data_IF_115188692072
#
_entry.id   IF_115188692072
#
_cell.length_a   1.000
_cell.length_b   1.000
_cell.length_c   1.000
_cell.angle_alpha   90.00
_cell.angle_beta   90.00
_cell.angle_gamma   90.00
#
_symmetry.space_group_name_H-M   'P 1'
#
loop_
_entity.id
_entity.type
_entity.pdbx_description
1 polymer ?
#
# COMPACT_ATOMS: atom_id res chain seq x y z
N UNK A 1 32.48 40.16 -13.29
CA UNK A 1 31.07 39.45 -12.42
C UNK A 1 31.18 37.49 -13.08
N UNK A 2 31.43 37.12 -14.42
CA UNK A 2 31.54 35.60 -14.35
C UNK A 2 32.85 34.95 -14.31
N UNK A 3 33.67 35.78 -13.96
CA UNK A 3 35.05 35.28 -13.22
C UNK A 3 35.53 34.94 -11.78
N UNK A 4 33.96 35.23 -10.90
CA UNK A 4 34.19 34.78 -9.63
C UNK A 4 33.20 33.79 -9.65
N UNK A 5 32.73 32.83 -10.88
CA UNK A 5 32.24 31.69 -10.37
C UNK A 5 32.44 30.49 -10.64
N UNK A 6 33.73 30.39 -11.39
CA UNK A 6 35.02 29.19 -12.22
C UNK A 6 35.62 28.89 -10.73
N UNK A 7 35.92 29.84 -9.43
CA UNK A 7 36.69 28.94 -8.53
C UNK A 7 35.58 28.25 -8.07
N UNK A 8 34.33 29.09 -7.72
CA UNK A 8 33.38 28.48 -7.17
C UNK A 8 32.97 26.77 -7.30
N UNK A 9 32.49 26.78 -8.47
CA UNK A 9 32.43 25.43 -9.27
C UNK A 9 33.38 24.88 -9.71
N UNK A 10 34.76 25.19 -9.43
CA UNK A 10 35.78 24.15 -9.21
C UNK A 10 35.84 23.68 -8.10
N UNK A 11 35.96 24.18 -6.65
CA UNK A 11 35.73 23.77 -5.08
C UNK A 11 34.50 22.97 -5.14
N UNK A 12 33.28 23.16 -6.41
CA UNK A 12 32.08 22.42 -5.69
C UNK A 12 32.36 20.96 -6.70
N UNK A 13 32.96 20.84 -7.75
CA UNK A 13 33.32 19.77 -8.11
C UNK A 13 34.23 19.22 -7.94
N UNK A 14 35.39 19.89 -6.81
CA UNK A 14 36.91 19.35 -6.58
C UNK A 14 36.00 18.39 -5.25
N UNK A 15 35.38 19.27 -4.65
CA UNK A 15 34.49 18.28 -3.42
C UNK A 15 33.51 17.28 -3.88
N UNK A 16 32.67 17.39 -4.73
CA UNK A 16 32.25 16.32 -5.55
C UNK A 16 32.93 15.13 -5.76
N UNK A 17 34.40 15.51 -6.40
CA UNK A 17 35.01 14.33 -7.07
C UNK A 17 35.52 13.44 -5.65
N UNK A 18 36.32 14.24 -4.74
CA UNK A 18 36.51 13.67 -3.31
C UNK A 18 35.71 13.18 -2.80
N UNK A 19 34.45 13.28 -2.86
CA UNK A 19 33.03 12.48 -1.96
C UNK A 19 32.92 11.30 -2.52
N UNK A 20 33.09 11.57 -3.91
CA UNK A 20 32.93 10.04 -4.89
C UNK A 20 33.86 9.10 -4.69
N UNK A 21 35.08 9.68 -4.53
CA UNK A 21 36.24 8.86 -4.54
C UNK A 21 36.27 7.87 -2.94
N UNK A 22 36.19 9.04 -1.90
CA UNK A 22 35.67 8.61 -0.38
C UNK A 22 34.59 7.07 -0.50
N UNK A 23 33.09 7.90 -1.09
CA UNK A 23 32.19 6.75 -0.81
C UNK A 23 32.68 5.38 -1.94
N UNK A 24 33.39 5.51 -2.92
CA UNK A 24 33.66 4.68 -3.58
C UNK A 24 34.93 3.60 -3.16
N UNK A 25 35.86 4.25 -2.03
CA UNK A 25 36.79 3.03 -1.67
C UNK A 25 36.72 3.21 0.28
N UNK A 26 36.23 3.97 0.66
CA UNK A 26 35.76 4.10 2.10
C UNK A 26 34.46 4.30 2.45
N UNK A 27 33.33 4.40 1.69
CA UNK A 27 31.99 4.46 2.15
C UNK A 27 31.19 3.24 2.52
N UNK A 28 30.46 3.47 3.92
CA UNK A 28 29.66 2.60 4.52
C UNK A 28 29.16 1.36 3.44
N UNK A 29 29.04 1.65 2.48
CA UNK A 29 28.46 0.61 1.51
C UNK A 29 29.39 0.31 0.67
N UNK A 30 30.47 0.32 0.56
CA UNK A 30 31.74 0.19 -0.49
C UNK A 30 31.81 -1.06 -0.80
N UNK A 31 32.01 -2.42 0.16
CA UNK A 31 32.05 -3.70 -0.11
C UNK A 31 31.01 -4.37 -0.40
N UNK A 32 29.90 -3.51 -0.40
CA UNK A 32 28.16 -4.43 -1.12
C UNK A 32 28.45 -4.55 -2.52
N UNK A 33 28.00 -5.67 -2.89
CA UNK A 33 27.93 -5.86 -4.10
C UNK A 33 26.95 -5.03 -5.16
N UNK A 34 27.15 -4.76 -6.32
CA UNK A 34 26.02 -3.68 -7.38
C UNK A 34 26.93 -2.79 -8.19
N UNK A 35 26.03 -2.16 -8.76
CA UNK A 35 26.55 -1.88 -9.94
C UNK A 35 27.33 -0.31 -9.89
N UNK A 36 28.51 -0.08 -10.51
CA UNK A 36 29.85 0.43 -10.11
C UNK A 36 28.76 2.07 -9.56
N UNK A 37 27.84 2.94 -10.62
CA UNK A 37 27.11 3.96 -10.33
C UNK A 37 26.26 4.12 -8.98
N UNK A 38 26.28 3.42 -8.27
CA UNK A 38 25.67 3.45 -7.15
C UNK A 38 26.50 3.81 -5.98
N UNK A 39 27.74 3.59 -6.00
CA UNK A 39 28.45 4.67 -5.05
C UNK A 39 28.60 6.01 -5.20
N UNK A 40 27.99 6.22 -6.22
CA UNK A 40 27.75 7.89 -6.59
C UNK A 40 26.47 8.29 -6.17
N UNK A 41 25.51 7.67 -6.60
CA UNK A 41 23.84 8.08 -7.66
C UNK A 41 22.97 7.15 -7.16
N UNK A 42 21.93 7.33 -6.23
CA UNK A 42 20.99 6.63 -6.40
C UNK A 42 19.77 6.75 -7.78
N UNK A 43 20.02 7.88 -8.19
CA UNK A 43 18.98 8.09 -9.36
C UNK A 43 18.22 6.91 -10.17
N UNK A 44 18.84 6.02 -10.80
CA UNK A 44 17.99 4.57 -11.48
C UNK A 44 17.31 4.21 -10.51
N UNK A 45 17.42 4.25 -9.33
CA UNK A 45 16.55 3.61 -8.51
C UNK A 45 15.31 4.29 -8.40
N UNK A 46 15.32 5.91 -8.40
CA UNK A 46 14.31 6.60 -8.17
C UNK A 46 13.80 7.26 -9.75
N UNK A 47 14.55 7.10 -10.66
CA UNK A 47 13.92 7.07 -11.44
C UNK A 47 12.63 5.37 -12.19
N UNK A 48 13.70 5.02 -12.08
CA UNK A 48 12.71 3.19 -12.30
C UNK A 48 11.51 3.38 -11.32
N UNK A 49 11.38 3.88 -9.98
CA UNK A 49 10.35 3.89 -9.08
C UNK A 49 9.41 5.16 -9.71
N UNK A 50 9.79 6.18 -9.94
CA UNK A 50 9.15 7.38 -10.99
C UNK A 50 8.09 6.56 -12.15
N UNK A 51 8.55 5.74 -12.57
CA UNK A 51 8.19 5.15 -13.94
C UNK A 51 7.34 3.99 -13.78
N UNK A 52 7.28 3.28 -12.49
CA UNK A 52 6.87 2.13 -12.14
C UNK A 52 7.64 1.10 -12.76
N UNK A 53 8.97 0.69 -13.35
CA UNK A 53 9.74 0.02 -13.47
C UNK A 53 10.77 -0.47 -12.76
N UNK A 54 10.93 -0.40 -11.22
CA UNK A 54 11.42 -0.68 -10.26
C UNK A 54 11.39 -2.28 -9.90
N UNK A 55 10.43 -2.94 -9.64
CA UNK A 55 10.22 -4.31 -9.40
C UNK A 55 10.93 -5.25 -10.50
N UNK A 56 10.88 -4.78 -12.07
CA UNK A 56 12.09 -5.84 -12.95
C UNK A 56 13.40 -4.97 -12.88
N UNK A 57 13.79 -3.52 -12.69
CA UNK A 57 15.06 -3.35 -12.04
C UNK A 57 15.37 -4.11 -11.31
N UNK A 58 14.67 -4.26 -9.84
CA UNK A 58 14.91 -4.49 -8.50
C UNK A 58 15.61 -5.98 -8.76
N UNK A 59 14.56 -6.84 -9.74
CA UNK A 59 14.69 -8.49 -9.79
C UNK A 59 15.96 -8.76 -11.04
N UNK A 60 16.72 -7.69 -11.90
CA UNK A 60 17.36 -7.76 -12.43
C UNK A 60 18.61 -7.47 -11.83
N UNK A 61 19.03 -6.65 -10.75
CA UNK A 61 19.92 -6.16 -9.65
C UNK A 61 20.42 -7.60 -8.86
N UNK A 62 19.22 -8.16 -8.58
CA UNK A 62 19.48 -9.42 -7.21
C UNK A 62 19.78 -10.02 -8.22
N UNK A 63 19.29 -10.96 -9.44
CA UNK A 63 19.52 -11.64 -10.23
C UNK A 63 21.49 -11.85 -10.33
N UNK A 64 21.77 -11.09 -10.43
CA UNK A 64 23.58 -10.42 -10.92
C UNK A 64 23.95 -10.52 -9.36
N UNK A 65 23.88 -9.44 -8.69
CA UNK A 65 24.31 -9.28 -7.55
C UNK A 65 24.18 -10.09 -6.46
N UNK A 66 23.14 -10.73 -5.84
CA UNK A 66 22.88 -11.66 -5.12
C UNK A 66 21.90 -11.18 -4.23
N UNK A 67 21.52 -11.43 -3.05
CA UNK A 67 20.63 -11.06 -2.51
C UNK A 67 20.59 -10.00 -1.51
N UNK A 68 22.12 -8.89 -1.49
CA UNK A 68 21.76 -7.99 -0.80
C UNK A 68 22.59 -7.30 -1.62
N UNK A 69 22.03 -5.98 -2.12
CA UNK A 69 22.42 -5.04 -3.22
C UNK A 69 22.83 -3.99 -2.85
N UNK A 70 23.27 -2.70 -3.23
CA UNK A 70 23.68 -1.53 -3.24
C UNK A 70 23.41 -1.25 -4.36
N UNK A 71 21.97 -0.18 -4.15
CA UNK A 71 20.94 0.46 -5.31
C UNK A 71 21.49 2.13 -5.01
N UNK A 72 22.25 2.43 -4.12
CA UNK A 72 22.39 3.95 -3.75
C UNK A 72 23.75 4.18 -2.81
N UNK A 73 24.30 5.21 -2.87
CA UNK A 73 25.59 5.35 -1.84
C UNK A 73 24.95 5.51 -0.36
N UNK A 74 23.87 5.18 0.22
CA UNK A 74 23.48 5.02 1.36
C UNK A 74 22.12 3.63 1.07
N UNK A 75 22.11 3.32 0.18
CA UNK A 75 20.76 2.74 -0.13
C UNK A 75 21.00 1.19 -0.56
N UNK A 76 20.63 0.14 0.30
CA UNK A 76 20.54 -0.84 -0.24
C UNK A 76 19.17 -1.90 -0.15
N UNK A 77 19.42 -2.87 -1.74
CA UNK A 77 18.30 -3.53 -1.30
C UNK A 77 18.32 -5.13 -0.81
N UNK A 78 17.52 -5.73 -0.23
CA UNK A 78 17.90 -6.57 0.44
C UNK A 78 16.55 -7.69 -0.63
N UNK A 79 16.88 -9.10 -1.13
CA UNK A 79 15.91 -9.89 -1.44
C UNK A 79 16.33 -11.06 -0.89
N UNK A 80 15.89 -11.71 0.79
CA UNK A 80 15.87 -12.91 1.09
C UNK A 80 15.04 -13.03 2.70
N UNK A 81 14.95 -14.27 2.73
CA UNK A 81 14.11 -14.88 3.77
C UNK A 81 14.60 -14.10 4.88
N UNK A 82 15.61 -14.16 5.32
CA UNK A 82 17.08 -13.62 6.65
C UNK A 82 16.50 -12.07 6.53
N UNK A 83 17.09 -11.70 5.77
CA UNK A 83 16.85 -10.69 5.52
C UNK A 83 15.22 -9.71 5.54
N UNK A 84 14.22 -9.97 4.99
CA UNK A 84 13.22 -10.09 5.57
C UNK A 84 12.86 -9.68 6.93
N UNK A 85 13.26 -10.99 7.24
CA UNK A 85 12.63 -10.91 9.02
C UNK A 85 14.08 -10.00 9.96
N UNK A 86 15.06 -9.99 9.62
CA UNK A 86 16.19 -8.82 10.53
C UNK A 86 15.30 -7.19 10.01
N UNK A 87 14.72 -7.18 8.37
CA UNK A 87 14.18 -5.40 8.37
C UNK A 87 12.52 -5.76 9.34
N UNK A 88 11.81 -6.40 9.32
CA UNK A 88 10.63 -6.64 9.34
C UNK A 88 9.98 -7.38 10.40
N UNK A 89 10.55 -8.57 11.07
CA UNK A 89 10.28 -9.29 11.74
C UNK A 89 10.19 -8.92 13.22
N UNK A 90 9.40 -10.08 14.22
CA UNK A 90 9.28 -9.10 15.43
C UNK A 90 10.54 -8.94 15.85
N UNK A 91 11.21 -7.78 16.90
CA UNK A 91 12.06 -7.35 17.18
C UNK A 91 13.28 -6.62 16.65
N UNK A 92 12.63 -6.42 15.06
CA UNK A 92 13.55 -5.66 14.31
C UNK A 92 13.18 -3.55 14.92
N UNK A 93 14.53 -3.44 15.09
CA UNK A 93 14.32 -1.92 15.41
C UNK A 93 14.71 -1.12 13.55
N UNK A 94 14.50 -1.35 12.75
CA UNK A 94 14.26 -0.74 11.65
C UNK A 94 12.92 -0.17 11.57
N UNK A 95 13.38 1.27 11.65
CA UNK A 95 11.87 2.17 11.83
C UNK A 95 11.69 2.55 9.86
N UNK A 96 10.49 3.05 9.82
CA UNK A 96 9.97 3.67 8.50
C UNK A 96 10.89 4.74 7.96
N UNK A 97 11.18 4.46 7.11
CA UNK A 97 12.16 5.57 6.26
C UNK A 97 11.55 7.09 6.33
N UNK A 98 12.29 8.17 5.97
CA UNK A 98 11.95 9.54 6.33
C UNK A 98 10.70 9.97 5.30
N UNK A 99 10.92 9.25 4.28
CA UNK A 99 9.73 9.59 3.05
C UNK A 99 8.28 9.05 3.75
N UNK A 100 8.07 8.30 4.65
CA UNK A 100 7.01 7.94 5.17
C UNK A 100 6.22 9.55 5.68
N UNK A 101 6.90 10.62 6.39
CA UNK A 101 6.40 11.57 6.75
C UNK A 101 6.04 13.02 6.04
N UNK A 102 6.04 12.36 4.97
CA UNK A 102 5.60 13.02 3.59
C UNK A 102 4.35 12.76 2.93
N UNK A 103 4.16 11.38 3.14
CA UNK A 103 3.04 11.04 2.84
C UNK A 103 1.41 11.18 3.65
N UNK A 104 1.00 11.79 3.16
CA UNK A 104 -0.31 11.93 3.87
C UNK A 104 -1.50 12.41 3.19
N UNK A 105 -2.53 11.79 3.51
CA UNK A 105 -4.34 11.91 3.01
C UNK A 105 -5.02 13.49 4.15
N UNK A 106 -4.25 13.99 4.81
CA UNK A 106 -4.74 14.72 6.00
C UNK A 106 -3.21 15.65 6.40
N UNK A 107 -3.85 16.63 7.25
CA UNK A 107 -2.96 17.52 8.15
C UNK A 107 -2.14 16.14 9.14
N UNK A 108 -2.70 15.55 9.67
CA UNK A 108 -1.87 14.53 10.75
C UNK A 108 -1.42 13.51 10.13
N UNK A 109 -0.42 12.91 10.94
CA UNK A 109 -0.02 11.56 10.18
C UNK A 109 -0.61 10.15 10.41
N UNK A 110 -1.28 9.57 9.53
CA UNK A 110 -1.72 8.31 9.86
C UNK A 110 -1.04 7.28 10.19
N UNK A 111 -1.46 6.21 11.02
CA UNK A 111 -0.86 4.99 11.51
C UNK A 111 0.01 4.09 10.60
N UNK A 112 -0.67 4.01 9.40
CA UNK A 112 0.37 3.53 8.00
C UNK A 112 1.96 4.46 8.02
N UNK A 113 2.28 5.80 8.25
CA UNK A 113 3.03 6.47 8.25
C UNK A 113 3.98 7.04 9.11
N UNK A 114 3.04 6.50 10.55
CA UNK A 114 3.65 6.12 11.62
C UNK A 114 5.33 5.84 12.14
N UNK A 115 6.53 6.73 12.16
CA UNK A 115 7.69 5.91 12.04
C UNK A 115 8.01 5.72 13.61
N UNK A 116 7.57 6.78 14.57
CA UNK A 116 7.50 6.24 15.95
C UNK A 116 7.32 5.05 16.70
N UNK A 117 7.74 4.18 16.99
CA UNK A 117 6.93 2.51 17.70
C UNK A 117 5.90 3.03 18.74
N UNK A 118 6.35 4.46 19.41
CA UNK A 118 5.60 4.34 20.74
C UNK A 118 4.47 5.06 20.15
N UNK A 119 4.10 5.91 19.57
CA UNK A 119 3.44 6.62 18.71
C UNK A 119 2.45 5.71 18.38
N UNK A 120 3.27 5.30 17.33
CA UNK A 120 2.17 4.35 16.55
C UNK A 120 2.14 3.27 17.15
N UNK A 121 2.44 2.26 18.46
CA UNK A 121 1.76 1.76 18.94
C UNK A 121 0.30 1.68 19.93
N UNK A 122 0.19 3.04 20.53
CA UNK A 122 -0.65 3.79 20.90
C UNK A 122 -2.03 3.86 19.89
N UNK A 123 -1.55 4.34 18.81
CA UNK A 123 -2.74 4.73 17.43
C UNK A 123 -2.82 3.07 17.40
N UNK A 124 -2.25 2.35 17.08
CA UNK A 124 -2.77 0.84 16.56
C UNK A 124 -3.56 0.28 17.74
N UNK A 125 -3.82 0.64 19.03
CA UNK A 125 -4.21 0.28 19.97
C UNK A 125 -6.12 0.81 20.19
N UNK A 126 -5.75 2.00 19.71
CA UNK A 126 -6.93 3.21 19.66
C UNK A 126 -7.50 2.28 18.49
N UNK A 127 -7.22 2.32 17.47
CA UNK A 127 -8.25 2.11 15.94
C UNK A 127 -8.10 0.25 16.61
N UNK A 128 -7.69 -0.08 17.08
CA UNK A 128 -8.27 -1.64 16.96
C UNK A 128 -9.06 -1.70 17.64
N UNK A 129 -9.68 -0.92 18.57
CA UNK A 129 -10.80 -0.85 19.64
C UNK A 129 -12.08 -0.72 18.55
N UNK A 130 -12.11 -0.11 17.53
CA UNK A 130 -12.67 0.38 16.49
C UNK A 130 -13.38 -0.39 15.77
N UNK A 131 -12.12 -1.34 15.32
CA UNK A 131 -12.33 -2.61 14.46
C UNK A 131 -13.09 -3.66 15.50
N UNK A 132 -12.51 -3.69 16.80
CA UNK A 132 -13.36 -5.17 17.37
C UNK A 132 -14.97 -4.52 17.74
N UNK A 133 -15.43 -3.30 17.73
CA UNK A 133 -16.66 -3.00 18.12
C UNK A 133 -18.05 -3.34 16.49
N UNK A 134 -17.25 -3.68 15.50
CA UNK A 134 -18.45 -3.77 14.62
C UNK A 134 -18.13 -5.26 14.20
N UNK A 135 -17.67 -6.45 14.51
CA UNK A 135 -17.69 -7.60 13.97
C UNK A 135 -18.81 -8.07 13.44
N UNK A 136 -20.00 -8.15 14.25
CA UNK A 136 -21.05 -9.17 14.11
C UNK A 136 -22.22 -8.02 13.28
N UNK A 137 -22.17 -7.19 12.87
CA UNK A 137 -23.05 -6.32 11.74
C UNK A 137 -22.66 -6.28 10.81
N UNK A 138 -21.22 -6.16 10.44
CA UNK A 138 -20.50 -6.11 9.04
C UNK A 138 -21.52 -7.38 8.07
N UNK A 139 -20.92 -8.53 8.37
CA UNK A 139 -21.03 -9.51 7.51
C UNK A 139 -22.95 -9.76 6.84
N UNK A 140 -23.79 -9.49 7.13
CA UNK A 140 -25.09 -8.85 6.60
C UNK A 140 -24.59 -7.63 5.28
N UNK A 141 -24.44 -6.70 5.87
CA UNK A 141 -23.69 -5.31 5.03
C UNK A 141 -22.74 -5.75 3.81
N UNK A 142 -22.19 -6.46 3.88
CA UNK A 142 -20.74 -7.03 3.12
C UNK A 142 -21.44 -8.06 2.03
N UNK A 143 -22.14 -8.91 2.74
CA UNK A 143 -23.50 -9.67 1.60
C UNK A 143 -24.04 -9.19 0.85
N UNK A 144 -24.54 -8.58 1.18
CA UNK A 144 -25.72 -7.58 0.66
C UNK A 144 -24.76 -6.53 -0.44
N UNK A 145 -23.79 -6.00 -0.47
CA UNK A 145 -23.35 -5.11 -1.09
C UNK A 145 -21.94 -5.77 -2.24
N UNK A 146 -22.09 -7.27 -1.37
CA UNK A 146 -21.28 -8.59 -2.51
C UNK A 146 -22.37 -8.37 -3.72
N UNK A 147 -23.67 -8.90 -3.52
CA UNK A 147 -24.66 -9.61 -3.63
C UNK A 147 -24.70 -8.50 -4.70
N UNK A 148 -25.24 -6.91 -4.72
CA UNK A 148 -25.56 -6.02 -5.63
C UNK A 148 -24.13 -5.23 -6.39
N UNK A 149 -23.03 -6.01 -6.36
CA UNK A 149 -21.67 -5.83 -6.86
C UNK A 149 -21.83 -7.06 -8.29
N UNK A 150 -22.08 -8.10 -7.85
CA UNK A 150 -22.12 -8.89 -8.64
C UNK A 150 -23.43 -9.09 -10.15
N UNK A 151 -24.40 -8.74 -9.29
CA UNK A 151 -25.47 -8.41 -9.83
C UNK A 151 -25.24 -7.38 -10.91
N UNK A 152 -24.89 -6.19 -10.64
CA UNK A 152 -23.99 -4.90 -11.87
C UNK A 152 -23.26 -5.65 -12.53
N UNK A 153 -22.39 -6.70 -12.37
CA UNK A 153 -21.53 -7.80 -13.20
C UNK A 153 -21.93 -8.58 -14.14
N UNK A 154 -22.90 -8.49 -13.37
CA UNK A 154 -23.79 -9.66 -14.67
C UNK A 154 -24.79 -8.89 -15.78
N UNK A 155 -25.24 -7.65 -15.04
CA UNK A 155 -26.13 -6.97 -16.14
C UNK A 155 -25.13 -6.21 -17.08
N UNK A 156 -23.99 -6.01 -16.86
CA UNK A 156 -22.80 -5.71 -17.76
C UNK A 156 -23.02 -6.55 -18.79
N UNK A 157 -22.62 -8.02 -18.19
CA UNK A 157 -22.05 -9.04 -19.16
C UNK A 157 -22.97 -9.39 -19.91
N UNK A 158 -24.70 -9.42 -19.71
CA UNK A 158 -25.54 -10.05 -20.54
C UNK A 158 -25.76 -8.99 -21.91
N UNK A 159 -25.09 -7.44 -21.65
CA UNK A 159 -24.78 -6.37 -22.67
C UNK A 159 -23.46 -6.80 -23.58
N UNK A 160 -22.92 -7.63 -23.12
CA UNK A 160 -21.62 -8.09 -24.17
C UNK A 160 -20.35 -8.22 -22.95
N UNK A 161 -20.13 -7.24 -22.36
CA UNK A 161 -18.87 -7.42 -21.73
C UNK A 161 -19.01 -6.89 -20.60
N UNK A 162 -18.15 -6.76 -19.45
CA UNK A 162 -18.37 -6.18 -17.74
C UNK A 162 -16.97 -5.87 -17.45
N UNK A 163 -16.94 -4.77 -16.84
CA UNK A 163 -15.73 -4.13 -16.61
C UNK A 163 -15.15 -4.61 -14.90
N UNK A 164 -15.24 -6.02 -14.45
CA UNK A 164 -15.24 -6.70 -13.44
C UNK A 164 -14.09 -5.40 -11.79
N UNK A 165 -13.34 -5.07 -12.52
CA UNK A 165 -12.14 -3.77 -11.90
C UNK A 165 -12.95 -2.77 -11.48
N UNK A 166 -13.76 -2.17 -12.16
CA UNK A 166 -14.98 -1.04 -11.42
C UNK A 166 -15.50 -1.50 -10.36
N UNK A 167 -16.14 -2.63 -10.68
CA UNK A 167 -17.34 -2.79 -9.65
C UNK A 167 -17.07 -3.44 -8.26
N UNK A 168 -15.84 -4.23 -8.92
CA UNK A 168 -14.92 -4.52 -7.24
C UNK A 168 -14.21 -3.17 -6.76
N UNK A 169 -13.82 -2.29 -7.14
CA UNK A 169 -13.44 -0.80 -6.58
C UNK A 169 -14.72 -0.33 -5.82
N UNK A 170 -15.98 -0.51 -6.50
CA UNK A 170 -16.93 0.15 -6.10
C UNK A 170 -17.61 -0.97 -4.84
N UNK A 171 -17.38 -1.77 -5.15
CA UNK A 171 -17.08 -2.70 -3.93
C UNK A 171 -16.87 -2.57 -2.43
N UNK A 172 -15.58 -2.36 -2.62
CA UNK A 172 -14.33 -2.20 -1.61
C UNK A 172 -14.56 -0.42 -1.13
N UNK A 173 -15.27 0.42 -1.86
CA UNK A 173 -15.07 1.39 -1.36
C UNK A 173 -16.20 1.52 -0.08
N UNK A 174 -17.49 0.79 -1.04
CA UNK A 174 -18.73 0.72 -0.03
C UNK A 174 -18.58 -0.13 0.77
N UNK A 175 -18.03 -0.99 1.11
CA UNK A 175 -17.45 -1.75 2.13
C UNK A 175 -16.76 -1.00 3.56
N UNK A 176 -15.56 0.03 2.93
CA UNK A 176 -14.53 0.51 3.80
C UNK A 176 -15.52 1.61 4.17
N UNK A 177 -16.57 2.56 3.50
CA UNK A 177 -17.30 3.69 4.09
C UNK A 177 -18.42 3.31 5.51
N UNK A 178 -19.21 1.83 4.70
CA UNK A 178 -19.95 0.74 5.61
C UNK A 178 -19.27 0.63 7.10
N UNK A 179 -17.72 0.22 6.96
CA UNK A 179 -17.33 0.23 8.15
C UNK A 179 -16.78 1.08 8.93
N UNK A 180 -16.20 2.67 7.92
CA UNK A 180 -15.92 3.66 8.67
C UNK A 180 -17.10 4.60 9.36
N UNK A 181 -18.24 4.87 8.54
CA UNK A 181 -19.34 5.78 9.07
C UNK A 181 -20.36 5.38 9.14
N UNK A 182 -20.84 3.70 9.18
CA UNK A 182 -21.67 3.09 9.33
C UNK A 182 -23.04 3.55 8.18
N UNK A 183 -22.44 3.87 6.68
CA UNK A 183 -22.97 3.94 5.46
C UNK A 183 -22.02 3.88 4.06
N UNK A 184 -23.06 3.83 3.44
CA UNK A 184 -21.97 3.47 2.21
C UNK A 184 -21.86 4.80 1.16
N UNK A 185 -20.92 4.90 0.45
CA UNK A 185 -21.13 6.10 -0.54
C UNK A 185 -21.43 5.74 -1.74
N UNK A 186 -22.46 4.39 -1.91
CA UNK A 186 -23.72 4.33 -2.93
C UNK A 186 -22.63 4.46 -4.01
N UNK A 187 -21.34 3.85 -4.05
CA UNK A 187 -21.08 3.72 -5.15
C UNK A 187 -21.18 2.69 -6.43
N UNK A 188 -21.50 1.60 -6.28
CA UNK A 188 -22.53 0.45 -6.23
C UNK A 188 -23.48 0.78 -7.32
N UNK A 189 -24.11 1.81 -6.50
CA UNK A 189 -25.43 2.71 -7.48
C UNK A 189 -25.15 3.23 -8.71
N UNK A 190 -23.89 4.18 -8.35
CA UNK A 190 -23.37 5.16 -9.24
C UNK A 190 -22.70 4.18 -10.86
N UNK A 191 -22.01 3.15 -10.24
CA UNK A 191 -21.02 2.63 -11.20
C UNK A 191 -19.57 3.50 -10.65
N UNK A 192 -19.56 4.46 -10.03
CA UNK A 192 -18.40 4.99 -10.15
C UNK A 192 -18.26 6.46 -10.90
N UNK A 193 -19.62 6.50 -11.59
CA UNK A 193 -19.65 7.40 -12.49
C UNK A 193 -20.04 9.11 -11.90
N UNK A 194 -19.06 9.98 -12.02
CA UNK A 194 -19.51 11.32 -11.97
C UNK A 194 -18.72 11.74 -10.27
N UNK A 195 -18.59 10.65 -9.51
CA UNK A 195 -17.96 10.85 -8.51
C UNK A 195 -16.36 11.60 -8.16
N UNK A 196 -15.93 12.62 -8.09
CA UNK A 196 -14.65 12.97 -7.76
C UNK A 196 -13.99 11.74 -6.71
N UNK A 197 -14.69 11.57 -5.56
CA UNK A 197 -14.19 10.28 -4.73
C UNK A 197 -13.32 9.25 -5.27
N UNK A 198 -14.08 8.57 -6.58
CA UNK A 198 -13.81 7.43 -7.75
C UNK A 198 -12.70 8.07 -8.29
N UNK A 199 -12.32 8.96 -8.69
CA UNK A 199 -11.43 9.45 -9.51
C UNK A 199 -10.27 9.36 -8.51
N UNK A 200 -10.65 10.12 -7.29
CA UNK A 200 -9.06 10.49 -6.24
C UNK A 200 -8.49 9.42 -6.11
N UNK A 201 -9.43 8.22 -5.57
CA UNK A 201 -9.09 6.83 -5.03
C UNK A 201 -8.06 6.17 -6.57
N UNK A 202 -8.87 6.19 -7.45
CA UNK A 202 -7.86 5.58 -8.40
C UNK A 202 -6.53 6.53 -9.07
N UNK A 203 -6.51 7.48 -8.54
CA UNK A 203 -5.18 8.43 -8.65
C UNK A 203 -3.99 8.59 -7.50
N UNK A 204 -5.22 7.64 -6.55
CA UNK A 204 -4.16 7.28 -4.81
C UNK A 204 -2.35 6.72 -4.74
N UNK A 205 -2.14 5.95 -6.21
CA UNK A 205 -1.00 5.79 -5.72
C UNK A 205 -0.54 6.34 -6.51
N UNK A 206 -0.49 7.07 -7.67
CA UNK A 206 0.73 8.26 -8.19
C UNK A 206 0.45 9.10 -7.25
N UNK A 207 -0.48 9.71 -6.62
CA UNK A 207 -0.15 10.61 -5.40
C UNK A 207 1.07 10.51 -4.65
N UNK A 208 0.91 9.26 -4.00
CA UNK A 208 1.85 8.51 -2.68
C UNK A 208 3.11 8.57 -3.50
N UNK A 209 3.77 8.21 -4.96
CA UNK A 209 4.62 8.39 -5.50
C UNK A 209 5.15 9.77 -5.60
N UNK A 210 3.96 11.22 -6.43
CA UNK A 210 4.92 11.51 -6.22
C UNK A 210 5.17 12.17 -4.66
N UNK A 211 4.63 12.23 -3.62
CA UNK A 211 4.72 12.61 -2.56
C UNK A 211 6.10 11.91 -1.86
N UNK A 212 6.17 10.92 -2.02
CA UNK A 212 7.59 10.01 -1.71
C UNK A 212 8.77 11.38 -2.60
N UNK A 213 8.76 11.20 -3.61
CA UNK A 213 9.86 11.46 -4.82
C UNK A 213 9.96 12.92 -4.62
N UNK A 214 8.52 14.13 -4.86
CA UNK A 214 8.55 15.47 -4.73
C UNK A 214 8.68 16.41 -3.81
N UNK A 215 9.49 17.47 -3.58
CA UNK A 215 8.76 18.44 -2.46
C UNK A 215 7.65 18.83 -2.33
N UNK A 216 6.78 19.04 -1.48
CA UNK A 216 5.20 19.35 -1.51
C UNK A 216 4.69 20.17 -1.85
N UNK A 217 6.20 21.28 -1.96
CA UNK A 217 5.74 22.40 -2.63
C UNK A 217 5.52 22.48 -4.12
N UNK A 218 6.47 21.44 -4.68
CA UNK A 218 6.11 21.19 -5.99
C UNK A 218 5.04 20.64 -6.52
N UNK A 219 4.62 19.68 -5.48
CA UNK A 219 3.32 19.21 -5.98
C UNK A 219 2.19 19.77 -5.94
N UNK A 220 2.12 20.75 -4.71
CA UNK A 220 1.18 21.61 -4.98
C UNK A 220 0.42 22.55 -5.88
N UNK A 221 1.98 22.74 -7.18
CA UNK A 221 1.60 23.65 -8.17
C UNK A 221 1.10 22.59 -9.01
N UNK A 222 0.77 21.27 -8.81
CA UNK A 222 -0.06 19.96 -9.69
C UNK A 222 -1.51 20.87 -10.16
N UNK A 223 -1.76 21.27 -8.96
CA UNK A 223 -3.08 21.55 -8.96
C UNK A 223 -3.29 22.60 -9.78
N UNK A 224 -2.84 23.37 -10.24
CA UNK A 224 -2.49 24.59 -11.40
C UNK A 224 -1.97 24.00 -13.03
N UNK A 225 -2.08 22.87 -13.42
CA UNK A 225 -1.35 22.60 -14.01
C UNK A 225 -2.29 22.40 -15.61
N UNK A 226 -2.51 22.62 -16.31
CA UNK A 226 -3.09 22.60 -17.63
C UNK A 226 -3.23 21.06 -18.13
N UNK A 227 -2.07 20.14 -17.32
CA UNK A 227 -2.71 19.08 -17.74
C UNK A 227 -3.77 18.19 -16.78
N UNK A 228 -4.96 17.62 -17.18
CA UNK A 228 -5.90 17.30 -16.53
C UNK A 228 -5.49 16.07 -15.28
N UNK A 229 -4.73 15.07 -16.18
CA UNK A 229 -4.45 14.47 -14.73
C UNK A 229 -4.06 14.43 -13.58
N UNK A 230 -2.75 15.51 -14.12
CA UNK A 230 -1.65 16.06 -13.00
C UNK A 230 -2.63 16.67 -11.91
N UNK A 231 -3.39 17.72 -12.56
CA UNK A 231 -4.45 18.49 -11.75
C UNK A 231 -5.43 17.47 -10.71
N UNK A 232 -5.91 16.33 -11.24
CA UNK A 232 -6.16 15.46 -10.44
C UNK A 232 -5.57 14.85 -9.44
N UNK A 233 -4.10 14.35 -10.01
CA UNK A 233 -3.57 14.49 -8.87
C UNK A 233 -3.08 14.62 -7.99
N UNK A 234 -3.07 16.22 -7.95
CA UNK A 234 -2.91 17.33 -7.00
C UNK A 234 -3.94 17.54 -6.09
N UNK A 235 -5.03 16.84 -6.64
CA UNK A 235 -6.22 17.47 -5.46
C UNK A 235 -6.86 16.32 -4.76
N UNK A 236 -6.25 15.02 -5.19
CA UNK A 236 -6.47 13.66 -4.74
C UNK A 236 -6.87 13.76 -2.99
N UNK A 237 -5.86 14.40 -2.30
CA UNK A 237 -5.76 14.76 -0.77
C UNK A 237 -6.77 15.57 -0.24
N UNK A 238 -7.03 16.56 -0.99
CA UNK A 238 -8.31 17.10 -0.57
C UNK A 238 -9.50 16.63 -1.00
N UNK A 239 -9.48 16.26 -2.12
CA UNK A 239 -11.07 15.22 -2.58
C UNK A 239 -11.04 14.52 -1.05
N UNK A 240 -10.43 13.24 -1.24
CA UNK A 240 -10.69 12.52 0.10
C UNK A 240 -10.89 13.19 1.50
N UNK A 241 -10.00 13.88 2.12
CA UNK A 241 -10.04 14.85 2.89
C UNK A 241 -11.17 15.26 3.24
N UNK A 242 -11.48 16.16 1.92
CA UNK A 242 -13.26 17.07 2.26
C UNK A 242 -14.31 16.08 2.00
N UNK A 243 -14.25 15.22 1.59
CA UNK A 243 -15.10 13.71 1.55
C UNK A 243 -15.45 12.88 2.45
N UNK A 244 -14.40 12.89 3.59
CA UNK A 244 -13.93 12.16 4.81
C UNK A 244 -14.52 12.75 5.69
N UNK A 245 -14.04 14.39 5.99
CA UNK A 245 -14.61 15.77 6.89
C UNK A 245 -15.89 15.51 6.83
N UNK A 246 -16.78 15.45 5.85
CA UNK A 246 -18.07 15.54 5.41
C UNK A 246 -19.29 14.11 6.09
N UNK A 247 -18.48 13.27 6.06
CA UNK A 247 -18.91 12.24 6.18
C UNK A 247 -18.82 12.00 7.70
N UNK A 248 -17.71 12.53 8.47
CA UNK A 248 -17.96 12.12 9.67
C UNK A 248 -18.99 13.84 10.48
N UNK A 249 -18.90 14.12 9.63
CA UNK A 249 -19.88 15.71 10.43
C UNK A 249 -21.30 14.89 10.04
N UNK A 250 -21.65 14.48 8.91
CA UNK A 250 -22.97 14.01 8.75
C UNK A 250 -23.23 12.91 9.91
N UNK A 251 -22.26 12.11 10.60
CA UNK A 251 -22.40 11.09 11.40
C UNK A 251 -22.57 11.59 12.92
N UNK A 252 -22.24 13.07 13.09
CA UNK A 252 -22.53 13.73 14.42
C UNK A 252 -23.52 13.91 14.86
N UNK A 253 -24.38 14.45 13.47
CA UNK A 253 -25.86 14.73 13.42
C UNK A 253 -26.91 14.07 13.67
N UNK A 254 -26.84 12.30 12.64
CA UNK A 254 -27.46 11.56 12.42
C UNK A 254 -27.23 10.91 13.97
N UNK A 255 -28.70 10.48 14.00
CA UNK A 255 -28.62 9.23 14.82
C UNK A 255 -28.94 8.29 14.67
N UNK A 256 -29.17 7.76 12.96
CA UNK A 256 -29.49 6.88 12.40
C UNK A 256 -28.97 6.21 11.53
N UNK A 257 -27.15 6.59 11.77
CA UNK A 257 -25.96 5.88 11.21
C UNK A 257 -25.87 4.97 12.11
N UNK A 258 -25.75 3.59 11.76
CA UNK A 258 -25.57 2.23 11.95
C UNK A 258 -24.16 1.90 12.87
N UNK A 259 -23.86 1.24 13.90
CA UNK A 259 -22.61 1.27 13.94
C UNK A 259 -21.05 0.92 13.63
N UNK A 260 -20.36 2.18 13.83
CA UNK A 260 -19.50 2.15 12.88
C UNK A 260 -18.00 2.38 13.62
N UNK A 261 -16.27 2.13 12.93
CA UNK A 261 -15.19 2.57 13.64
C UNK A 261 -15.39 3.96 13.98
N UNK A 262 -15.93 4.97 13.20
CA UNK A 262 -15.97 6.42 13.45
C UNK A 262 -16.43 6.67 14.93
N UNK A 263 -17.76 6.48 14.74
CA UNK A 263 -18.79 6.15 15.99
C UNK A 263 -18.60 6.18 16.81
N UNK A 264 -17.85 4.66 17.28
CA UNK A 264 -17.37 3.97 18.16
C UNK A 264 -16.41 5.20 18.75
N UNK A 265 -15.06 5.44 17.78
CA UNK A 265 -14.36 6.13 18.31
C UNK A 265 -14.55 7.49 19.11
N UNK A 266 -15.38 8.29 18.47
CA UNK A 266 -15.85 9.06 19.04
C UNK A 266 -16.77 9.47 19.82
N UNK A 267 -17.00 8.29 20.16
CA UNK A 267 -18.15 8.02 21.68
C UNK A 267 -17.05 7.72 22.22
N UNK A 268 -15.66 6.94 22.62
CA UNK A 268 -14.73 6.95 23.61
C UNK A 268 -14.35 8.12 23.74
N UNK A 269 -14.01 9.14 22.67
CA UNK A 269 -13.55 10.99 23.16
C UNK A 269 -14.68 11.54 23.89
N UNK A 270 -15.72 11.49 23.50
CA UNK A 270 -17.11 12.09 24.61
C UNK A 270 -16.79 11.97 25.75
N UNK A 271 -16.58 10.79 26.08
CA UNK A 271 -16.84 9.90 27.76
C UNK A 271 -15.66 9.94 28.08
N UNK A 272 -14.40 10.79 27.51
CA UNK A 272 -12.98 11.58 28.40
C UNK A 272 -12.65 10.38 28.22
N UNK A 273 -12.75 9.60 27.79
CA UNK A 273 -11.79 8.32 27.77
C UNK A 273 -10.24 8.26 27.01
N UNK A 274 -9.12 8.24 27.33
CA UNK A 274 -7.52 8.35 27.17
C UNK A 274 -7.37 7.20 26.81
N UNK A 275 -6.60 6.85 25.89
CA UNK A 275 -6.24 7.22 24.58
C UNK A 275 -7.33 7.58 23.80
N UNK A 276 -7.60 8.84 23.51
CA UNK A 276 -8.49 9.08 22.01
C UNK A 276 -7.74 9.69 20.69
N UNK A 277 -8.61 10.19 19.82
CA UNK A 277 -8.13 10.77 18.68
C UNK A 277 -9.06 12.04 19.17
N UNK A 278 -8.27 12.87 17.97
CA UNK A 278 -9.17 14.24 17.57
C UNK A 278 -9.90 14.05 16.43
N UNK A 279 -10.18 15.04 15.90
CA UNK A 279 -10.93 15.34 14.24
C UNK A 279 -10.24 15.18 13.47
N UNK A 280 -9.17 15.85 13.50
CA UNK A 280 -7.75 15.37 12.01
C UNK A 280 -7.12 14.24 12.10
N UNK A 281 -6.60 13.72 13.62
CA UNK A 281 -6.40 12.27 13.48
C UNK A 281 -7.63 11.56 12.82
N UNK A 282 -8.82 11.17 13.65
CA UNK A 282 -9.55 10.52 12.66
C UNK A 282 -10.23 10.39 11.53
N UNK A 283 -9.97 12.18 10.55
CA UNK A 283 -10.41 12.14 9.68
C UNK A 283 -8.82 11.61 8.61
N UNK A 284 -7.64 11.64 8.68
CA UNK A 284 -6.44 10.92 9.01
C UNK A 284 -6.59 9.34 8.65
N UNK A 285 -6.98 8.82 9.67
CA UNK A 285 -6.76 7.21 10.01
C UNK A 285 -7.63 6.77 9.00
N UNK A 286 -9.37 7.00 8.67
CA UNK A 286 -10.38 7.11 7.99
C UNK A 286 -10.19 7.33 6.66
N UNK A 287 -9.44 8.51 6.12
CA UNK A 287 -8.49 8.78 5.13
C UNK A 287 -7.90 7.40 4.30
N UNK A 288 -7.20 7.21 5.07
CA UNK A 288 -6.13 5.86 5.00
C UNK A 288 -6.54 4.42 4.93
N UNK A 289 -7.70 4.12 5.78
CA UNK A 289 -8.82 3.21 5.79
C UNK A 289 -9.39 3.02 4.10
N UNK A 290 -9.91 4.23 4.14
CA UNK A 290 -10.32 4.05 2.03
C UNK A 290 -9.18 3.90 1.13
N UNK A 291 -8.64 4.81 1.28
CA UNK A 291 -6.91 4.56 -0.01
C UNK A 291 -6.61 3.36 0.34
N UNK A 292 -5.95 2.68 1.44
CA UNK A 292 -5.74 1.37 1.76
C UNK A 292 -6.65 -0.15 1.48
N UNK A 293 -8.14 0.06 1.03
CA UNK A 293 -9.16 -1.14 1.19
C UNK A 293 -9.94 -1.06 0.07
N UNK A 294 -9.30 0.10 -0.71
CA UNK A 294 -9.89 0.46 -2.16
C UNK A 294 -9.54 -0.24 -3.18
N UNK A 295 -8.45 -0.26 -3.62
CA UNK A 295 -7.35 -0.70 -4.68
C UNK A 295 -7.25 -1.87 -4.32
N UNK A 296 -6.55 -1.95 -3.27
CA UNK A 296 -5.75 -3.48 -3.08
C UNK A 296 -7.06 -4.28 -3.58
N UNK A 297 -8.33 -4.41 -1.97
CA UNK A 297 -8.94 -5.17 -2.03
C UNK A 297 -9.33 -5.99 -3.93
N UNK A 298 -9.96 -4.12 -4.66
CA UNK A 298 -10.29 -4.24 -5.84
C UNK A 298 -9.62 -5.70 -7.02
N UNK A 299 -7.84 -5.20 -6.98
CA UNK A 299 -7.25 -5.58 -7.25
C UNK A 299 -7.57 -7.56 -6.83
N UNK A 300 -7.30 -7.54 -6.21
CA UNK A 300 -7.45 -9.17 -5.52
C UNK A 300 -8.77 -9.64 -6.26
N UNK A 301 -9.40 -9.56 -6.19
CA UNK A 301 -10.63 -9.61 -6.34
C UNK A 301 -10.77 -9.89 -8.27
N UNK A 302 -10.37 -9.14 -8.45
CA UNK A 302 -9.85 -8.59 -10.03
C UNK A 302 -9.10 -10.16 -10.48
N UNK A 303 -7.75 -10.02 -9.76
CA UNK A 303 -7.33 -11.07 -10.64
C UNK A 303 -7.51 -12.81 -9.89
N UNK A 304 -8.45 -12.58 -9.05
CA UNK A 304 -9.14 -13.75 -8.46
C UNK A 304 -10.24 -14.06 -9.81
N UNK A 305 -10.81 -13.29 -9.97
CA UNK A 305 -11.73 -13.31 -10.90
C UNK A 305 -11.24 -13.80 -12.15
N UNK A 306 -10.14 -13.36 -12.66
CA UNK A 306 -9.14 -13.40 -14.05
C UNK A 306 -8.65 -15.09 -13.66
N UNK A 307 -8.21 -15.22 -12.83
CA UNK A 307 -7.68 -16.55 -12.65
C UNK A 307 -8.70 -17.91 -12.77
N UNK A 308 -10.01 -17.42 -11.97
CA UNK A 308 -10.77 -18.59 -11.86
C UNK A 308 -11.76 -18.64 -13.14
N UNK A 309 -11.81 -17.95 -13.78
CA UNK A 309 -12.12 -17.72 -15.46
C UNK A 309 -12.15 -18.63 -16.59
N UNK A 310 -10.63 -17.91 -16.56
CA UNK A 310 -9.72 -18.27 -17.74
C UNK A 310 -9.33 -19.84 -17.13
N UNK A 311 -9.61 -20.45 -16.42
CA UNK A 311 -9.57 -21.92 -16.26
C UNK A 311 -10.70 -22.51 -16.16
N UNK A 312 -11.32 -23.10 -16.48
CA UNK A 312 -12.15 -23.90 -16.95
C UNK A 312 -12.53 -25.34 -15.60
N UNK A 313 -11.47 -25.79 -15.47
CA UNK A 313 -11.13 -27.38 -14.38
C UNK A 313 -11.47 -26.76 -12.75
N UNK A 314 -10.38 -25.28 -13.00
CA UNK A 314 -10.59 -24.44 -11.45
C UNK A 314 -11.97 -24.05 -11.44
N UNK A 315 -12.46 -23.12 -12.04
CA UNK A 315 -13.99 -22.82 -12.43
C UNK A 315 -14.88 -23.98 -11.36
N UNK A 316 -15.04 -24.79 -12.33
CA UNK A 316 -15.90 -26.00 -12.12
C UNK A 316 -15.45 -26.49 -10.59
N UNK A 317 -14.67 -26.56 -10.08
CA UNK A 317 -14.05 -26.99 -9.04
C UNK A 317 -14.25 -25.89 -7.62
N UNK A 318 -14.63 -24.70 -8.09
CA UNK A 318 -14.58 -23.73 -6.55
C UNK A 318 -16.27 -23.90 -6.90
N UNK A 319 -16.71 -23.52 -8.09
CA UNK A 319 -18.60 -23.95 -7.93
C UNK A 319 -18.87 -24.81 -7.55
N UNK A 320 -17.98 -26.21 -7.49
CA UNK A 320 -18.75 -27.30 -7.01
C UNK A 320 -18.09 -26.82 -4.81
N UNK A 321 -17.29 -26.33 -4.89
CA UNK A 321 -17.04 -26.07 -3.60
C UNK A 321 -17.85 -25.35 -2.68
N UNK A 322 -18.35 -23.97 -3.31
CA UNK A 322 -19.02 -23.09 -2.69
C UNK A 322 -20.17 -23.43 -2.98
N UNK A 323 -20.95 -24.20 -4.10
CA UNK A 323 -22.61 -25.28 -3.65
C UNK A 323 -22.38 -25.99 -2.63
N UNK A 324 -21.21 -26.71 -2.08
CA UNK A 324 -21.39 -27.23 -0.66
C UNK A 324 -21.92 -26.25 0.40
N UNK A 325 -21.89 -24.93 0.54
CA UNK A 325 -22.19 -23.97 1.64
C UNK A 325 -23.60 -24.34 1.95
N UNK A 326 -24.06 -23.81 3.07
CA UNK A 326 -25.71 -23.82 3.19
C UNK A 326 -25.88 -22.76 2.86
N UNK A 327 -27.48 -22.52 2.88
CA UNK A 327 -28.06 -21.43 2.23
C UNK A 327 -28.28 -20.43 2.98
N UNK A 328 -28.11 -20.69 4.23
CA UNK A 328 -27.47 -19.39 5.37
C UNK A 328 -26.37 -19.23 5.84
N UNK A 329 -25.30 -19.51 4.78
CA UNK A 329 -23.81 -19.64 5.16
C UNK A 329 -23.30 -18.62 5.78
N UNK A 330 -22.19 -18.58 6.94
CA UNK A 330 -21.80 -17.95 7.98
C UNK A 330 -20.05 -16.84 6.58
N UNK A 331 -19.35 -16.12 7.19
CA UNK A 331 -18.28 -15.90 6.81
C UNK A 331 -16.97 -16.83 7.19
N UNK A 332 -17.73 -17.67 8.77
CA UNK A 332 -16.36 -18.49 9.21
C UNK A 332 -17.16 -19.73 7.90
N UNK A 333 -17.63 -19.88 7.60
CA UNK A 333 -18.34 -21.04 6.57
C UNK A 333 -17.03 -20.72 5.67
N UNK A 334 -17.48 -19.93 4.79
CA UNK A 334 -16.38 -19.53 3.49
C UNK A 334 -15.27 -19.39 4.20
N UNK A 335 -14.51 -18.99 5.38
CA UNK A 335 -13.06 -18.59 5.82
C UNK A 335 -12.54 -19.98 5.62
N UNK A 336 -13.32 -21.81 5.50
CA UNK A 336 -13.19 -22.68 5.72
C UNK A 336 -13.08 -23.25 4.42
N UNK A 337 -13.27 -22.66 3.25
CA UNK A 337 -13.37 -23.48 1.79
C UNK A 337 -11.30 -23.27 1.31
N UNK A 338 -10.89 -24.64 1.25
CA UNK A 338 -9.19 -24.48 1.39
C UNK A 338 -9.42 -24.14 -0.19
N UNK A 339 -9.69 -24.50 -1.30
CA UNK A 339 -9.77 -24.00 -2.76
C UNK A 339 -9.90 -22.83 -2.78
N UNK A 340 -11.08 -22.00 -2.28
CA UNK A 340 -11.07 -20.46 -2.49
C UNK A 340 -10.28 -20.06 -1.95
N UNK A 341 -9.53 -20.12 -0.43
CA UNK A 341 -8.61 -19.62 0.08
C UNK A 341 -7.10 -19.81 -0.64
N UNK A 342 -6.57 -21.50 -0.71
CA UNK A 342 -5.67 -21.25 -1.56
C UNK A 342 -5.77 -20.25 -3.00
N UNK A 343 -6.58 -20.47 -3.83
CA UNK A 343 -6.62 -19.51 -4.87
C UNK A 343 -6.11 -18.03 -4.41
N UNK A 344 -7.40 -17.51 -3.22
CA UNK A 344 -7.02 -15.98 -2.78
C UNK A 344 -5.50 -16.02 -2.55
N UNK A 345 -4.68 -16.48 -1.24
CA UNK A 345 -3.24 -16.65 -1.58
C UNK A 345 -1.81 -16.58 -2.88
N UNK A 346 -2.60 -17.66 -3.76
CA UNK A 346 -1.74 -17.46 -5.17
C UNK A 346 -2.36 -16.04 -5.69
N UNK A 347 -3.07 -16.08 -5.84
CA UNK A 347 -3.66 -14.11 -6.33
C UNK A 347 -3.02 -13.50 -5.61
N UNK A 348 -2.58 -13.01 -4.48
CA UNK A 348 -1.71 -12.09 -3.01
C UNK A 348 -0.05 -12.59 -3.65
N UNK A 349 -0.17 -13.81 -3.74
CA UNK A 349 1.58 -14.14 -4.17
C UNK A 349 2.06 -13.91 -5.40
N UNK A 350 1.09 -14.11 -6.56
CA UNK A 350 1.32 -13.31 -8.11
C UNK A 350 0.93 -11.96 -8.32
N UNK A 351 -0.12 -11.56 -7.93
CA UNK A 351 -0.79 -10.15 -8.22
C UNK A 351 -0.88 -9.17 -6.96
N UNK A 352 0.70 -9.32 -6.18
CA UNK A 352 0.27 -8.39 -4.95
C UNK A 352 -0.03 -7.24 -4.92
N UNK A 353 -1.09 -6.46 -4.61
CA UNK A 353 -1.50 -5.27 -5.14
C UNK A 353 -0.49 -4.04 -3.87
N UNK A 354 0.35 -4.53 -2.98
CA UNK A 354 1.29 -3.83 -2.10
C UNK A 354 2.52 -4.14 -2.77
N UNK A 355 2.65 -4.37 -3.58
CA UNK A 355 4.10 -4.74 -4.84
C UNK A 355 4.78 -3.04 -4.12
N UNK A 356 4.86 -2.02 -3.56
CA UNK A 356 5.82 -0.95 -4.08
C UNK A 356 6.79 -1.39 -3.00
N UNK A 357 7.84 -0.64 -2.98
CA UNK A 357 8.96 -0.38 -1.92
C UNK A 357 8.57 -0.17 -0.87
N UNK A 358 9.18 -0.84 -0.06
CA UNK A 358 8.89 -0.82 1.64
C UNK A 358 10.33 -0.43 2.21
N UNK A 359 10.62 1.19 2.17
CA UNK A 359 12.02 1.82 2.73
C UNK A 359 12.35 1.64 4.40
N UNK A 360 12.91 1.20 4.75
CA UNK A 360 13.27 0.94 6.47
C UNK A 360 14.53 2.34 6.42
N UNK A 361 14.57 2.60 7.60
CA UNK A 361 16.28 3.28 8.46
C UNK A 361 16.66 2.18 9.39
N UNK A 362 17.67 1.44 8.56
CA UNK A 362 18.93 0.79 9.56
C UNK A 362 18.90 1.30 11.15
N UNK A 363 18.83 0.57 12.43
CA UNK A 363 18.98 1.03 13.74
C UNK A 363 20.32 1.73 13.27
N UNK A 364 20.86 2.67 14.60
CA UNK A 364 22.35 3.00 14.90
C UNK A 364 23.10 2.06 15.43
N UNK A 365 22.57 0.59 15.59
CA UNK A 365 23.56 -0.83 16.05
C UNK A 365 24.10 -1.37 14.72
N UNK A 366 23.20 -0.76 13.60
CA UNK A 366 23.35 -1.54 12.47
C UNK A 366 22.15 -2.82 12.41
N UNK A 367 23.05 -4.04 11.02
CA UNK A 367 21.72 -5.13 10.94
C UNK A 367 22.93 -5.62 9.74
N UNK A 368 23.16 -7.02 10.92
CA UNK A 368 23.58 -8.05 10.04
C UNK A 368 22.80 -8.79 8.69
N UNK A 369 22.91 -9.35 8.18
CA UNK A 369 21.80 -10.03 6.63
C UNK A 369 22.83 -10.36 5.83
N UNK A 370 22.91 -12.21 6.12
CA UNK A 370 23.83 -12.84 5.32
C UNK A 370 25.41 -12.82 6.12
N UNK A 371 26.11 -12.33 5.09
CA UNK A 371 27.74 -12.11 5.15
C UNK A 371 27.75 -10.70 5.21
N UNK A 372 27.03 -9.80 5.31
CA UNK A 372 27.24 -8.39 5.01
C UNK A 372 26.93 -7.79 6.50
N UNK A 373 27.08 -6.90 6.78
CA UNK A 373 27.02 -5.99 8.50
C UNK A 373 26.64 -4.34 6.92
N UNK A 374 25.18 -4.56 7.43
CA UNK A 374 24.72 -2.80 7.46
C UNK A 374 24.87 -1.77 8.60
N UNK A 375 25.66 -0.87 8.22
CA UNK A 375 25.91 0.19 9.53
C UNK A 375 24.58 1.06 9.59
N UNK A 376 24.55 1.58 10.82
CA UNK A 376 23.31 2.31 11.31
C UNK A 376 23.05 3.53 10.33
N UNK A 377 21.59 3.75 10.33
CA UNK A 377 21.43 5.09 9.10
C UNK A 377 21.58 4.84 7.72
N UNK A 378 21.36 3.42 7.43
CA UNK A 378 21.46 3.43 5.83
C UNK A 378 19.86 3.12 5.76
N UNK A 379 19.46 3.73 4.34
CA UNK A 379 18.18 3.22 3.94
C UNK A 379 18.04 1.44 3.26
N UNK A 380 16.89 0.46 3.45
CA UNK A 380 17.26 -0.36 3.20
C UNK A 380 15.84 -0.43 2.69
N UNK A 381 15.61 -1.26 1.66
CA UNK A 381 14.38 -1.25 0.77
C UNK A 381 14.02 -2.74 0.62
N UNK A 382 12.79 -3.23 0.60
CA UNK A 382 12.02 -4.68 0.25
C UNK A 382 11.49 -4.05 -0.44
N UNK A 383 10.76 -5.43 -1.04
CA UNK A 383 9.28 -5.56 -1.79
C UNK A 383 9.18 -7.05 -1.55
N UNK A 384 7.13 -6.73 -1.22
CA UNK A 384 6.43 -8.17 -1.26
C UNK A 384 6.89 -9.09 -2.83
N UNK A 385 6.48 -8.02 -3.41
CA UNK A 385 7.23 -9.07 -4.98
C UNK A 385 7.68 -10.00 -5.46
N UNK A 386 8.82 -9.40 -4.67
CA UNK A 386 10.38 -10.18 -5.37
C UNK A 386 10.32 -11.15 -4.08
N UNK A 387 10.30 -10.92 -2.59
CA UNK A 387 10.03 -11.94 -1.49
C UNK A 387 9.00 -13.01 -1.61
N UNK A 388 7.93 -12.81 -2.75
CA UNK A 388 6.71 -13.89 -3.23
C UNK A 388 7.26 -14.43 -4.59
N UNK A 389 8.80 -14.00 -5.32
CA UNK A 389 9.36 -14.96 -6.00
C UNK A 389 10.73 -15.43 -5.66
N UNK A 390 10.86 -15.77 -4.47
CA UNK A 390 12.30 -16.17 -3.81
C UNK A 390 12.35 -17.92 -4.17
N UNK A 391 13.22 -18.13 -5.46
CA UNK A 391 12.89 -19.73 -6.42
C UNK A 391 13.73 -20.30 -4.93
N UNK A 392 14.18 -20.00 -3.76
CA UNK A 392 14.45 -20.68 -2.43
C UNK A 392 13.32 -21.39 -1.54
N UNK A 393 11.81 -20.39 -2.01
CA UNK A 393 11.02 -20.63 -1.33
C UNK A 393 10.00 -21.26 -2.08
N UNK A 394 9.89 -20.60 -2.90
CA UNK A 394 8.85 -21.27 -4.08
C UNK A 394 9.57 -21.57 -5.45
N UNK A 395 9.03 -22.97 -5.83
CA UNK A 395 9.81 -24.23 -6.67
C UNK A 395 9.34 -23.50 -8.52
N UNK A 396 8.30 -22.88 -8.65
CA UNK A 396 8.04 -21.92 -9.79
C UNK A 396 7.50 -20.71 -9.38
N UNK A 397 8.05 -19.90 -9.16
CA UNK A 397 8.13 -18.40 -8.70
C UNK A 397 7.09 -17.54 -9.62
N UNK A 398 7.32 -17.83 -10.82
CA UNK A 398 6.62 -16.89 -11.74
C UNK A 398 5.54 -17.58 -13.00
N UNK A 399 5.14 -18.55 -12.26
CA UNK A 399 3.66 -19.59 -12.33
C UNK A 399 2.94 -19.25 -11.41
N UNK A 400 1.52 -19.27 -11.79
CA UNK A 400 0.52 -19.10 -10.83
C UNK A 400 0.20 -20.92 -11.14
N UNK A 401 0.23 -21.29 -9.62
CA UNK A 401 0.16 -22.65 -9.27
C UNK A 401 -0.48 -23.17 -7.46
N UNK A 402 -2.19 -23.29 -8.00
CA UNK A 402 -2.64 -23.58 -6.54
C UNK A 402 -1.94 -24.77 -6.08
N UNK A 403 -1.20 -24.94 -4.59
CA UNK A 403 -0.59 -25.71 -4.05
C UNK A 403 -1.96 -26.22 -3.42
N UNK A 404 -2.98 -27.34 -3.52
CA UNK A 404 -3.78 -27.88 -3.25
C UNK A 404 -3.56 -29.55 -2.94
N UNK A 405 -3.08 -29.53 -1.68
CA UNK A 405 -3.01 -31.01 -1.21
C UNK A 405 -4.41 -30.97 -1.19
N UNK A 406 -4.99 -32.20 -1.27
CA UNK A 406 -6.21 -32.48 -0.92
C UNK A 406 -6.24 -33.69 0.01
#
# INVERSE_FOLDING_TARGET
MFLSFIPILSIVLLAFVLRALFNYHRGPLSRLPGPWYTHFTGLPLLYTRAVGTSRQHLRHLHKVHGPVVRVGPKEVSINSVDGYYKVHGVGSHCLKAPVFDHIRFSHSSMLFTMRDPRIHSERKRIIGRGFASIKEEQEVKIQRLASQAVANIKNEAEKGQADVYKWWRCLAVDVVSEMSFGKSFNLLHSGGKGLPLYTALSNAGPSVVFQAVLPRRLISLFKWSPIAWLRDVGQVTETIFNRVTSALGELRVSSNCGPSIARHLLSQEVKGKKPSLNDDELSSEVSMLLVAGSDSTATTLTYATWEIVRDPDLRKQIEEEVSSLPTNFTAKDVERLPLLNSVLEEVLRMYNPAAALVERLVPPNGISVHDWDIPGGIMVYTTGWLISRLEDVFSEPDRYVISFQG
#
